data_IF_780142459139
#
_entry.id   IF_780142459139
#
_cell.length_a   1.000
_cell.length_b   1.000
_cell.length_c   1.000
_cell.angle_alpha   90.00
_cell.angle_beta   90.00
_cell.angle_gamma   90.00
#
_symmetry.space_group_name_H-M   'P 1'
#
loop_
_entity.id
_entity.type
_entity.pdbx_description
1 polymer ?
#
# COMPACT_ATOMS: atom_id res chain seq x y z
N UNK A 1 -0.53 16.52 10.78
CA UNK A 1 0.17 17.74 10.23
C UNK A 1 0.91 18.25 11.56
N UNK A 2 0.03 18.74 12.52
CA UNK A 2 0.16 20.33 13.47
C UNK A 2 1.71 19.83 14.03
N UNK A 3 1.95 18.77 13.78
CA UNK A 3 3.07 18.07 14.96
C UNK A 3 4.38 18.39 14.03
N UNK A 4 3.74 17.61 12.43
CA UNK A 4 5.05 17.91 11.65
C UNK A 4 5.58 19.89 11.32
N UNK A 5 4.59 20.28 11.05
CA UNK A 5 4.81 21.56 10.94
C UNK A 5 5.74 22.49 12.49
N UNK A 6 5.23 22.31 13.60
CA UNK A 6 5.24 22.73 14.85
C UNK A 6 6.69 22.39 15.57
N UNK A 7 6.25 21.29 15.41
CA UNK A 7 7.58 20.14 16.01
C UNK A 7 9.17 20.41 14.93
N UNK A 8 8.60 19.93 13.77
CA UNK A 8 10.01 19.42 12.92
C UNK A 8 9.78 20.14 12.28
N UNK A 9 9.25 21.30 11.62
CA UNK A 9 9.50 22.41 11.31
C UNK A 9 9.39 21.96 9.57
N UNK A 10 8.70 20.87 9.16
CA UNK A 10 8.15 20.39 7.79
C UNK A 10 7.34 20.89 7.20
N UNK A 11 8.10 21.61 5.83
CA UNK A 11 6.88 22.24 5.04
C UNK A 11 5.21 21.81 4.83
N UNK A 12 4.40 21.49 5.57
CA UNK A 12 2.96 20.99 5.07
C UNK A 12 2.27 22.11 4.93
N UNK A 13 0.82 21.94 4.45
CA UNK A 13 -0.10 22.61 4.59
C UNK A 13 -0.66 23.14 6.02
N UNK A 14 -0.92 24.14 6.60
CA UNK A 14 -1.15 24.67 8.22
C UNK A 14 -2.75 23.95 8.42
N UNK A 15 -2.95 23.36 9.22
CA UNK A 15 -4.51 23.17 9.43
C UNK A 15 -4.90 24.48 10.67
N UNK A 16 -6.19 24.63 9.71
CA UNK A 16 -6.80 25.79 9.83
C UNK A 16 -8.05 25.60 10.90
N UNK A 17 -8.51 24.44 11.10
CA UNK A 17 -9.48 23.60 11.42
C UNK A 17 -9.68 22.60 11.45
N UNK A 18 -10.75 21.21 12.42
CA UNK A 18 -11.24 20.28 12.14
C UNK A 18 -12.05 19.76 12.97
N UNK A 19 -12.85 18.85 12.78
CA UNK A 19 -14.13 18.40 13.65
C UNK A 19 -13.54 16.72 13.87
N UNK A 20 -13.26 16.16 14.91
CA UNK A 20 -13.27 15.02 15.03
C UNK A 20 -14.92 14.09 14.87
N UNK A 21 -15.72 14.84 15.99
CA UNK A 21 -17.51 14.56 16.02
C UNK A 21 -18.18 14.86 14.65
N UNK A 22 -18.68 13.59 13.95
CA UNK A 22 -20.17 13.98 13.27
C UNK A 22 -21.38 14.89 13.58
N UNK A 23 -21.54 14.85 15.16
CA UNK A 23 -21.83 16.07 15.42
C UNK A 23 -21.14 17.71 15.36
N UNK A 24 -21.53 17.67 13.94
CA UNK A 24 -21.37 19.21 13.39
C UNK A 24 -22.14 19.65 12.50
N UNK A 25 -22.69 21.41 12.19
CA UNK A 25 -23.17 21.09 11.05
C UNK A 25 -23.09 20.78 9.90
N UNK A 26 -21.88 19.78 9.62
CA UNK A 26 -21.37 19.29 8.09
C UNK A 26 -21.86 18.14 8.21
N UNK A 27 -22.35 17.38 9.44
CA UNK A 27 -22.82 16.08 9.35
C UNK A 27 -21.42 14.89 9.11
N UNK A 28 -20.65 15.39 9.30
CA UNK A 28 -19.28 14.61 8.63
C UNK A 28 -18.09 14.70 9.62
N UNK A 29 -16.83 14.05 9.55
CA UNK A 29 -15.76 14.52 9.52
C UNK A 29 -14.98 15.40 9.25
N UNK A 30 -14.49 16.39 9.49
CA UNK A 30 -13.68 17.17 8.29
C UNK A 30 -12.45 17.75 9.00
N UNK A 31 -11.28 17.95 8.04
CA UNK A 31 -10.62 18.85 8.31
C UNK A 31 -10.58 20.10 7.09
N UNK A 32 -10.18 21.47 7.49
CA UNK A 32 -9.91 22.35 6.72
C UNK A 32 -8.11 22.84 6.70
N UNK A 33 -7.95 22.75 5.57
CA UNK A 33 -6.28 23.25 5.40
C UNK A 33 -5.97 24.36 4.34
N UNK A 34 -4.60 24.66 4.84
CA UNK A 34 -4.55 25.76 3.82
C UNK A 34 -4.25 25.15 2.45
N UNK A 35 -4.83 26.18 1.36
CA UNK A 35 -4.15 25.77 0.15
C UNK A 35 -2.90 26.15 -0.41
N UNK A 36 -2.14 25.48 -0.61
CA UNK A 36 -0.85 25.73 -1.30
C UNK A 36 -0.95 26.55 -2.33
N UNK A 37 -0.73 28.03 -2.78
CA UNK A 37 -0.40 28.35 -4.12
C UNK A 37 0.92 27.81 -4.68
N UNK A 38 1.18 26.75 -5.57
CA UNK A 38 2.16 26.23 -6.19
C UNK A 38 1.70 25.57 -7.51
N UNK A 39 2.81 24.78 -7.54
CA UNK A 39 2.40 23.49 -8.64
C UNK A 39 2.96 22.23 -8.40
N UNK A 40 2.80 21.18 -8.17
CA UNK A 40 3.14 19.54 -8.07
C UNK A 40 4.41 19.58 -8.90
N UNK A 41 5.02 18.35 -7.98
CA UNK A 41 6.40 18.01 -8.59
C UNK A 41 6.27 17.43 -10.06
N UNK A 42 4.88 16.61 -10.07
CA UNK A 42 5.10 16.16 -10.95
C UNK A 42 4.84 16.86 -12.30
N UNK A 43 3.83 17.67 -12.42
CA UNK A 43 3.28 18.49 -13.52
C UNK A 43 4.54 19.11 -14.24
N UNK A 44 6.20 19.57 -13.45
CA UNK A 44 7.22 20.44 -13.63
C UNK A 44 8.52 19.21 -13.94
N UNK A 45 8.01 18.24 -13.69
CA UNK A 45 9.27 16.87 -13.26
C UNK A 45 9.91 16.67 -14.42
N UNK A 46 9.55 17.03 -15.68
CA UNK A 46 9.68 16.98 -17.40
C UNK A 46 10.86 17.91 -17.62
N UNK A 47 10.68 18.97 -17.11
CA UNK A 47 11.09 20.11 -17.34
C UNK A 47 12.15 20.97 -16.37
N UNK A 48 12.55 20.15 -15.37
CA UNK A 48 13.54 20.57 -14.35
C UNK A 48 15.08 20.09 -15.06
N UNK A 49 15.79 21.00 -14.88
CA UNK A 49 17.29 20.69 -15.61
C UNK A 49 17.83 19.88 -14.10
N UNK A 50 18.78 19.04 -14.56
CA UNK A 50 19.91 18.08 -13.78
C UNK A 50 20.03 19.28 -12.69
N UNK A 51 19.93 20.91 -12.16
CA UNK A 51 20.41 21.51 -11.35
C UNK A 51 19.28 21.42 -10.34
N UNK A 52 18.22 21.92 -11.04
CA UNK A 52 16.92 22.05 -9.92
C UNK A 52 16.49 20.54 -9.18
N UNK A 53 16.85 19.61 -10.41
CA UNK A 53 16.10 18.21 -9.51
C UNK A 53 17.20 17.89 -8.54
N UNK A 54 18.53 18.34 -8.55
CA UNK A 54 19.44 18.04 -7.75
C UNK A 54 18.59 18.64 -6.36
N UNK A 55 18.63 19.85 -6.36
CA UNK A 55 17.98 20.95 -5.38
C UNK A 55 17.08 20.03 -5.00
N UNK A 56 15.60 20.25 -5.63
CA UNK A 56 14.63 19.41 -4.63
C UNK A 56 14.88 18.31 -4.28
N UNK A 57 15.73 17.33 -4.71
CA UNK A 57 16.04 15.97 -3.77
C UNK A 57 16.84 16.50 -2.66
N UNK A 58 17.96 17.45 -2.40
CA UNK A 58 18.75 18.14 -1.39
C UNK A 58 17.32 18.01 -0.27
N UNK A 59 16.38 19.32 -0.69
CA UNK A 59 15.59 19.93 -0.08
C UNK A 59 14.49 18.16 0.63
N UNK A 60 14.33 17.66 -0.29
CA UNK A 60 13.56 15.97 0.55
C UNK A 60 14.57 15.37 1.34
N UNK A 61 15.61 15.29 0.91
CA UNK A 61 16.35 14.59 1.88
C UNK A 61 16.83 14.84 3.14
N UNK A 62 16.61 16.74 3.48
CA UNK A 62 16.55 17.46 4.44
C UNK A 62 14.93 16.91 5.38
N UNK A 63 13.68 17.08 4.61
CA UNK A 63 12.97 16.55 5.22
C UNK A 63 12.79 15.04 6.01
N UNK A 64 13.06 14.60 5.19
CA UNK A 64 13.25 12.70 5.55
C UNK A 64 14.25 13.06 6.72
N UNK A 65 15.49 14.02 6.65
CA UNK A 65 16.22 13.56 7.68
C UNK A 65 16.26 14.03 9.27
N UNK A 66 14.80 15.11 9.35
CA UNK A 66 13.74 15.86 10.06
C UNK A 66 13.31 15.22 10.82
N UNK A 67 12.65 14.03 10.03
CA UNK A 67 11.47 13.27 10.73
C UNK A 67 11.99 12.06 11.03
N UNK A 68 13.49 11.60 10.28
CA UNK A 68 14.35 10.48 11.31
C UNK A 68 14.66 11.07 12.12
N UNK A 69 15.49 12.53 12.42
CA UNK A 69 15.75 13.29 13.64
C UNK A 69 15.33 13.46 14.46
N UNK A 70 13.98 12.77 14.87
CA UNK A 70 12.70 12.61 16.12
C UNK A 70 13.60 12.72 17.28
N UNK A 71 14.02 13.66 18.22
CA UNK A 71 14.81 13.34 19.16
C UNK A 71 14.35 12.82 20.16
N UNK A 72 13.12 12.60 20.15
CA UNK A 72 12.14 11.62 21.48
C UNK A 72 11.63 10.90 21.00
N UNK A 73 12.37 9.29 21.06
CA UNK A 73 11.87 8.72 20.93
C UNK A 73 10.94 7.91 20.64
N UNK A 74 10.06 8.01 19.64
CA UNK A 74 8.76 7.59 19.77
C UNK A 74 8.00 6.54 20.58
N UNK A 75 7.31 6.67 21.30
CA UNK A 75 7.30 5.69 22.35
C UNK A 75 6.55 4.10 21.71
N UNK A 76 5.57 4.24 21.07
CA UNK A 76 4.79 3.30 20.43
C UNK A 76 4.64 3.32 19.11
N UNK A 77 3.84 2.33 18.53
CA UNK A 77 3.86 2.54 16.71
C UNK A 77 2.10 2.23 17.17
N UNK A 78 1.66 3.48 16.14
CA UNK A 78 -0.13 3.61 16.14
C UNK A 78 -0.41 4.89 15.05
N UNK A 79 -1.01 6.35 15.60
CA UNK A 79 -1.22 7.44 15.10
C UNK A 79 -0.80 8.35 15.89
N UNK A 80 -0.32 9.32 15.80
CA UNK A 80 -0.46 10.83 16.43
C UNK A 80 -1.80 11.00 16.64
N UNK A 81 -2.18 11.82 17.52
CA UNK A 81 -2.86 12.56 18.20
C UNK A 81 -2.81 14.25 18.97
N UNK A 82 -3.85 14.70 19.20
CA UNK A 82 -4.03 15.58 19.99
C UNK A 82 -4.04 14.85 21.79
N UNK A 83 -4.00 14.90 23.18
CA UNK A 83 -4.46 14.05 24.23
C UNK A 83 -5.78 14.00 24.43
N UNK A 84 -6.56 15.49 24.01
CA UNK A 84 -7.56 15.62 24.09
C UNK A 84 -8.75 14.90 23.32
N UNK A 85 -8.15 14.95 22.08
CA UNK A 85 -9.32 13.85 21.16
C UNK A 85 -8.86 12.34 21.09
N UNK A 86 -8.35 12.03 21.96
CA UNK A 86 -8.18 10.45 22.55
C UNK A 86 -8.26 10.11 24.06
N UNK A 87 -8.75 10.93 25.22
CA UNK A 87 -9.31 11.35 26.22
C UNK A 87 -9.09 9.70 27.12
N UNK A 88 -10.57 8.88 25.80
CA UNK A 88 -10.94 7.45 26.55
C UNK A 88 -9.87 6.57 25.59
N UNK A 89 -9.25 6.67 25.22
CA UNK A 89 -8.50 5.32 24.51
C UNK A 89 -7.58 5.43 24.93
N UNK A 90 -6.50 4.23 25.04
CA UNK A 90 -5.07 3.49 25.56
C UNK A 90 -4.69 4.52 24.37
N UNK A 91 -3.37 5.31 25.25
CA UNK A 91 -2.28 6.05 24.54
C UNK A 91 -1.11 6.12 24.99
N UNK A 92 0.19 6.32 24.36
CA UNK A 92 1.43 6.40 24.72
C UNK A 92 1.69 8.40 24.44
N UNK A 93 1.76 8.62 26.31
CA UNK A 93 2.58 9.92 25.53
C UNK A 93 3.77 10.21 25.31
N UNK A 94 4.28 11.30 24.49
CA UNK A 94 5.97 11.65 23.79
C UNK A 94 6.33 11.76 24.46
N UNK A 95 7.23 12.39 25.20
CA UNK A 95 8.25 12.64 25.76
C UNK A 95 8.58 14.45 25.34
N UNK A 96 8.36 15.43 26.15
CA UNK A 96 8.24 16.74 26.00
C UNK A 96 7.64 17.28 25.23
N UNK A 97 6.42 16.51 24.18
CA UNK A 97 5.21 16.82 23.56
C UNK A 97 4.08 16.92 24.96
N UNK A 98 3.83 17.62 25.35
CA UNK A 98 2.37 17.40 26.17
C UNK A 98 1.22 17.78 25.69
N UNK A 99 0.88 18.17 24.30
CA UNK A 99 0.22 18.57 23.26
C UNK A 99 -0.42 17.11 22.31
N UNK A 100 0.82 16.46 22.29
CA UNK A 100 0.86 15.08 21.59
C UNK A 100 0.68 13.97 22.27
N UNK A 101 0.20 12.51 21.69
CA UNK A 101 0.31 11.33 21.60
C UNK A 101 0.24 10.27 21.18
N UNK A 102 1.03 9.08 21.25
CA UNK A 102 0.42 8.19 19.67
C UNK A 102 -1.11 7.34 20.61
N UNK A 103 -1.72 7.09 19.74
CA UNK A 103 -3.19 6.34 20.02
C UNK A 103 -3.51 5.47 18.89
N UNK A 104 -4.88 4.69 18.79
CA UNK A 104 -4.65 3.54 18.18
C UNK A 104 -4.56 3.97 16.67
N UNK A 105 -4.00 3.30 15.77
CA UNK A 105 -3.92 3.16 14.42
C UNK A 105 -5.22 3.87 13.68
N UNK A 106 -5.10 5.12 13.40
CA UNK A 106 -6.06 5.70 12.64
C UNK A 106 -6.67 5.46 10.89
N UNK A 107 -5.76 4.18 10.51
CA UNK A 107 -5.81 3.47 9.14
C UNK A 107 -6.96 3.14 8.72
N UNK A 108 -7.12 3.67 7.27
CA UNK A 108 -8.70 3.46 6.90
C UNK A 108 -8.87 1.72 6.93
N UNK A 109 -7.99 0.97 6.68
CA UNK A 109 -7.96 -0.53 7.09
C UNK A 109 -8.47 -0.89 8.13
N UNK A 110 -8.41 -0.11 9.43
CA UNK A 110 -8.59 -0.90 10.70
C UNK A 110 -10.10 -0.52 10.99
N UNK A 111 -11.19 0.48 9.73
CA UNK A 111 -12.17 1.45 10.70
C UNK A 111 -13.09 1.56 9.38
N UNK A 112 -13.55 0.61 8.41
CA UNK A 112 -13.83 0.34 7.24
C UNK A 112 -14.86 -0.48 7.47
N UNK A 113 -15.96 0.10 7.24
CA UNK A 113 -17.41 -1.05 7.17
C UNK A 113 -17.35 -1.70 8.67
N UNK A 114 -17.73 -3.12 8.59
CA UNK A 114 -18.13 -3.94 9.94
C UNK A 114 -17.05 -3.58 10.90
N UNK A 115 -15.40 -3.17 10.15
CA UNK A 115 -14.56 -3.47 11.50
C UNK A 115 -14.33 -1.82 12.40
N UNK A 116 -15.17 -1.30 12.05
CA UNK A 116 -15.42 -0.40 13.04
C UNK A 116 -15.70 -0.34 14.21
N UNK A 117 -17.13 -1.26 14.25
CA UNK A 117 -17.80 -1.81 15.50
C UNK A 117 -17.42 -2.79 16.29
N UNK A 118 -16.16 -3.84 15.41
CA UNK A 118 -15.37 -4.74 16.05
C UNK A 118 -14.25 -4.17 16.91
N UNK A 119 -14.62 -5.01 17.87
CA UNK A 119 -13.80 -5.06 19.07
C UNK A 119 -12.31 -5.92 18.76
N UNK A 120 -11.55 -4.69 17.84
CA UNK A 120 -9.93 -5.11 17.58
C UNK A 120 -8.67 -4.79 18.17
N UNK A 121 -8.24 -5.15 18.16
CA UNK A 121 -6.58 -4.44 19.09
C UNK A 121 -6.08 -3.46 17.50
N UNK A 122 -6.19 -2.14 17.80
CA UNK A 122 -5.63 -1.08 17.25
C UNK A 122 -4.55 -0.36 17.59
N UNK A 123 -3.71 -0.94 18.98
CA UNK A 123 -2.63 -0.45 19.65
C UNK A 123 -2.97 0.92 20.52
N UNK A 124 -2.44 2.39 21.19
CA UNK A 124 -0.78 1.94 20.47
C UNK A 124 0.44 0.65 20.92
N UNK A 125 0.81 0.18 20.37
CA UNK A 125 1.96 -0.86 20.10
C UNK A 125 3.21 -0.18 20.67
N UNK A 126 3.73 -1.23 21.77
CA UNK A 126 5.02 -0.67 21.58
C UNK A 126 5.93 -1.99 21.60
N UNK A 127 5.68 -3.09 20.69
CA UNK A 127 6.33 -3.91 19.93
C UNK A 127 6.33 -4.04 18.35
N UNK A 128 7.38 -3.78 17.85
CA UNK A 128 6.68 -4.10 16.38
C UNK A 128 5.81 -5.07 15.75
N UNK A 129 6.67 -6.30 16.19
CA UNK A 129 5.51 -7.77 16.13
C UNK A 129 4.45 -7.28 16.72
N UNK A 130 3.72 -6.37 17.57
CA UNK A 130 2.09 -6.43 17.59
C UNK A 130 1.41 -5.92 16.67
N UNK A 131 2.30 -4.86 16.06
CA UNK A 131 1.49 -4.21 14.73
C UNK A 131 1.37 -5.44 13.80
N UNK A 132 1.78 -6.28 13.23
CA UNK A 132 2.17 -6.90 12.44
C UNK A 132 0.99 -8.00 12.64
N UNK A 133 0.89 -8.55 14.04
CA UNK A 133 -0.44 -9.55 14.44
C UNK A 133 -1.28 -9.16 14.33
N UNK A 134 -1.71 -7.90 15.08
CA UNK A 134 -2.87 -7.17 15.10
C UNK A 134 -3.35 -6.51 13.45
N UNK A 135 -2.46 -6.52 12.80
CA UNK A 135 -3.18 -6.71 11.15
C UNK A 135 -4.25 -7.93 10.47
N UNK A 136 -3.19 -9.22 11.07
CA UNK A 136 -3.51 -10.42 10.85
C UNK A 136 -5.18 -10.67 12.04
N UNK A 137 -5.01 -10.48 12.99
CA UNK A 137 -5.80 -10.80 13.61
C UNK A 137 -6.98 -9.66 13.06
N UNK A 138 -6.93 -8.75 12.54
CA UNK A 138 -8.24 -7.53 12.56
C UNK A 138 -8.84 -8.74 11.25
N UNK A 139 -7.73 -8.85 10.12
CA UNK A 139 -8.41 -9.61 8.67
C UNK A 139 -8.92 -11.14 9.28
N UNK A 140 -8.53 -12.18 10.18
CA UNK A 140 -8.82 -13.14 10.61
C UNK A 140 -10.48 -13.06 11.45
N UNK A 141 -10.36 -11.89 12.06
CA UNK A 141 -12.00 -11.82 12.92
C UNK A 141 -13.08 -11.27 12.13
N UNK A 142 -12.44 -10.51 11.18
CA UNK A 142 -13.57 -10.00 9.72
C UNK A 142 -13.74 -11.28 9.25
N UNK A 143 -13.40 -12.20 8.73
CA UNK A 143 -13.35 -13.59 8.18
C UNK A 143 -14.41 -14.43 8.80
N UNK A 144 -14.16 -14.39 9.86
CA UNK A 144 -14.69 -15.34 11.26
C UNK A 144 -16.22 -15.33 11.34
N UNK A 145 -16.89 -14.03 10.79
CA UNK A 145 -17.73 -13.22 11.44
C UNK A 145 -18.85 -12.81 10.09
N UNK A 146 -17.98 -12.17 8.73
CA UNK A 146 -18.60 -11.36 7.71
C UNK A 146 -18.33 -12.35 6.57
N UNK A 147 -17.49 -12.60 6.34
CA UNK A 147 -16.78 -13.14 5.07
C UNK A 147 -17.71 -14.38 4.82
N UNK A 148 -18.03 -14.44 3.25
CA UNK A 148 -18.73 -15.58 3.29
C UNK A 148 -17.77 -16.19 1.96
N UNK A 149 -18.19 -17.40 1.52
CA UNK A 149 -17.87 -18.40 0.27
C UNK A 149 -17.43 -17.04 -0.76
N UNK A 150 -17.12 -17.59 -1.86
CA UNK A 150 -17.20 -16.73 -3.65
C UNK A 150 -15.74 -16.73 -3.96
N UNK A 151 -16.00 -17.17 -5.11
CA UNK A 151 -15.12 -17.28 -6.66
C UNK A 151 -14.38 -16.28 -5.99
N UNK A 152 -12.94 -16.57 -6.89
CA UNK A 152 -12.22 -15.69 -7.07
C UNK A 152 -12.24 -14.88 -8.32
N UNK A 153 -12.51 -13.53 -8.37
CA UNK A 153 -13.20 -12.77 -9.49
C UNK A 153 -11.78 -11.68 -9.72
N UNK A 154 -10.91 -12.11 -10.02
CA UNK A 154 -9.77 -11.48 -10.25
C UNK A 154 -9.00 -11.86 -11.90
N UNK A 155 -8.79 -10.59 -12.74
CA UNK A 155 -7.88 -11.04 -13.85
C UNK A 155 -7.49 -12.32 -13.96
N UNK A 156 -6.70 -12.47 -12.92
CA UNK A 156 -5.73 -14.20 -12.91
C UNK A 156 -5.97 -15.40 -12.05
N UNK A 157 -5.81 -16.27 -11.91
CA UNK A 157 -5.95 -17.13 -11.30
C UNK A 157 -7.57 -17.46 -11.03
N UNK A 158 -8.32 -17.75 -11.75
CA UNK A 158 -9.75 -17.50 -11.16
C UNK A 158 -10.40 -18.50 -10.96
N UNK A 159 -11.52 -18.84 -9.80
CA UNK A 159 -11.87 -20.30 -9.23
C UNK A 159 -13.39 -19.66 -9.77
N UNK A 160 -14.13 -20.72 -10.49
CA UNK A 160 -15.52 -21.51 -10.60
C UNK A 160 -15.65 -21.35 -9.00
N UNK A 161 -15.22 -22.00 -8.54
CA UNK A 161 -15.89 -22.59 -7.38
C UNK A 161 -15.24 -21.50 -6.25
N UNK A 162 -16.71 -21.68 -5.23
CA UNK A 162 -16.72 -20.56 -4.12
C UNK A 162 -15.23 -20.76 -2.88
N UNK A 163 -14.50 -20.19 -2.85
CA UNK A 163 -13.26 -20.17 -1.97
C UNK A 163 -14.10 -20.51 -0.62
N UNK A 164 -13.62 -20.96 0.20
CA UNK A 164 -14.28 -21.20 1.38
C UNK A 164 -13.00 -20.07 1.95
N UNK A 165 -13.66 -19.01 2.96
CA UNK A 165 -13.03 -17.88 4.36
C UNK A 165 -12.25 -18.91 5.18
N UNK A 166 -12.70 -19.83 5.40
CA UNK A 166 -11.37 -20.69 6.42
C UNK A 166 -10.10 -20.96 5.69
N UNK A 167 -10.02 -21.36 4.60
CA UNK A 167 -8.58 -21.02 3.66
C UNK A 167 -7.82 -20.33 4.36
N UNK A 168 -8.47 -18.79 3.88
CA UNK A 168 -7.52 -17.58 4.09
C UNK A 168 -7.29 -17.49 5.35
N UNK A 169 -7.78 -18.01 6.27
CA UNK A 169 -8.31 -17.59 7.91
C UNK A 169 -7.09 -18.78 8.61
N UNK A 170 -7.00 -20.08 7.51
CA UNK A 170 -6.08 -20.92 8.13
C UNK A 170 -4.24 -20.34 7.53
N UNK A 171 -4.22 -19.42 6.13
CA UNK A 171 -2.74 -18.46 6.37
C UNK A 171 -2.44 -17.62 7.00
N UNK A 172 -3.49 -16.90 7.48
CA UNK A 172 -3.55 -15.83 8.40
C UNK A 172 -2.68 -16.21 9.75
N UNK A 173 -3.46 -17.80 10.37
CA UNK A 173 -2.80 -18.14 11.25
C UNK A 173 -1.68 -18.69 11.36
N UNK A 174 -1.60 -19.36 10.12
CA UNK A 174 0.28 -19.67 9.92
C UNK A 174 1.20 -18.15 9.79
N UNK A 175 0.66 -17.22 9.16
CA UNK A 175 1.08 -15.87 9.36
C UNK A 175 1.23 -15.47 11.25
N UNK A 176 0.23 -15.66 11.21
CA UNK A 176 0.88 -15.19 12.87
C UNK A 176 1.59 -16.07 13.65
N UNK A 177 2.11 -17.01 13.58
CA UNK A 177 3.82 -17.57 13.62
C UNK A 177 4.70 -17.50 13.14
N UNK A 178 4.87 -17.23 11.89
CA UNK A 178 6.32 -16.69 11.11
C UNK A 178 6.34 -15.55 11.10
N UNK A 179 5.15 -14.25 11.11
CA UNK A 179 5.56 -13.16 11.29
C UNK A 179 6.62 -12.26 11.95
N UNK A 180 6.52 -12.37 13.11
CA UNK A 180 7.12 -12.24 14.21
C UNK A 180 8.40 -12.16 14.18
N UNK A 181 8.91 -13.22 13.04
CA UNK A 181 9.97 -13.76 12.96
C UNK A 181 10.86 -13.43 11.63
N UNK A 182 10.05 -12.54 10.60
CA UNK A 182 9.96 -11.88 9.63
C UNK A 182 10.57 -10.05 10.08
N UNK A 183 10.19 -9.46 10.85
CA UNK A 183 10.69 -8.56 11.74
C UNK A 183 12.53 -8.48 11.86
N UNK A 184 12.84 -7.47 11.12
CA UNK A 184 14.52 -7.02 11.33
C UNK A 184 14.83 -7.02 12.69
N UNK A 185 15.47 -7.88 13.73
CA UNK A 185 16.22 -7.53 15.23
C UNK A 185 16.78 -6.68 15.45
N UNK A 186 16.98 -5.98 14.24
CA UNK A 186 17.98 -4.69 14.53
C UNK A 186 17.39 -3.84 15.21
N UNK A 187 17.75 -2.61 15.89
CA UNK A 187 16.79 -1.82 17.11
C UNK A 187 16.46 -0.74 15.94
N UNK A 188 17.72 -0.23 14.61
CA UNK A 188 17.44 0.60 13.34
C UNK A 188 16.50 0.81 12.80
N UNK A 189 16.34 -0.87 12.86
CA UNK A 189 15.08 -1.29 11.46
C UNK A 189 13.51 -1.06 12.01
N UNK A 190 13.53 -1.84 13.56
CA UNK A 190 12.27 -1.67 14.21
C UNK A 190 11.87 -0.85 14.97
N UNK A 191 12.74 0.56 14.88
CA UNK A 191 12.29 1.66 15.71
C UNK A 191 10.93 2.53 14.97
N UNK A 192 10.47 2.86 16.02
CA UNK A 192 8.60 3.55 15.60
C UNK A 192 9.28 4.75 14.52
N UNK A 193 8.70 4.90 13.60
CA UNK A 193 8.67 6.09 12.68
C UNK A 193 8.00 6.84 11.82
N UNK A 194 7.31 8.06 11.66
CA UNK A 194 6.53 8.08 11.71
C UNK A 194 6.79 8.61 9.50
N UNK A 195 5.87 7.75 8.82
CA UNK A 195 6.20 7.90 7.26
C UNK A 195 4.75 8.64 7.00
N UNK A 196 5.93 9.39 5.50
CA UNK A 196 5.07 9.69 4.67
C UNK A 196 4.29 8.81 4.06
N UNK A 197 2.79 8.37 3.53
CA UNK A 197 1.95 7.17 3.76
C UNK A 197 2.14 7.26 1.77
N UNK A 198 1.86 8.21 1.42
CA UNK A 198 2.22 8.38 -0.67
C UNK A 198 2.87 9.69 -0.75
N UNK A 199 4.56 9.12 -0.39
CA UNK A 199 5.63 10.63 -0.95
C UNK A 199 5.72 10.64 -2.32
N UNK A 200 4.41 10.92 -3.19
CA UNK A 200 4.73 10.99 -5.00
C UNK A 200 4.94 12.08 -5.41
N UNK A 201 5.86 12.47 -6.69
CA UNK A 201 5.55 13.65 -7.15
C UNK A 201 4.45 14.65 -7.21
N UNK A 202 2.79 13.88 -7.23
CA UNK A 202 2.11 14.83 -7.50
C UNK A 202 2.04 15.59 -5.83
N UNK A 203 2.15 15.01 -5.33
CA UNK A 203 2.01 15.31 -3.52
C UNK A 203 3.53 16.69 -3.25
N UNK A 204 3.99 16.74 -3.86
CA UNK A 204 4.91 17.74 -3.38
C UNK A 204 4.84 18.83 -4.41
N UNK A 205 4.66 19.74 -3.43
CA UNK A 205 4.09 21.15 -4.02
C UNK A 205 5.69 22.54 -3.73
N UNK A 206 5.75 23.22 -5.54
CA UNK A 206 6.62 23.78 -5.36
C UNK A 206 5.97 25.17 -5.33
N UNK A 207 7.47 26.21 -4.95
CA UNK A 207 6.65 27.66 -5.06
C UNK A 207 7.05 27.78 -6.70
N UNK A 208 5.82 28.97 -7.07
CA UNK A 208 6.02 29.23 -8.70
C UNK A 208 7.10 29.89 -8.84
N UNK A 209 7.67 29.29 -10.48
CA UNK A 209 8.93 29.68 -11.09
C UNK A 209 10.40 28.96 -10.20
N UNK A 210 10.35 28.44 -8.90
CA UNK A 210 11.22 28.19 -8.45
C UNK A 210 11.22 26.28 -7.60
N UNK A 211 12.55 26.40 -6.96
CA UNK A 211 12.80 24.49 -6.77
C UNK A 211 12.51 24.42 -5.77
N UNK A 212 11.88 25.58 -4.75
CA UNK A 212 11.44 25.41 -3.11
C UNK A 212 9.97 24.98 -3.00
N UNK A 213 10.35 23.89 -2.21
CA UNK A 213 9.23 23.31 -1.69
C UNK A 213 8.24 24.08 -0.77
N UNK A 214 7.08 24.55 -1.06
CA UNK A 214 5.86 24.88 -0.69
C UNK A 214 5.47 24.21 0.64
N UNK A 215 5.22 22.52 0.34
CA UNK A 215 4.78 22.15 1.23
C UNK A 215 4.47 20.74 0.48
N UNK A 216 4.36 19.39 1.11
CA UNK A 216 4.22 17.97 1.61
C UNK A 216 2.55 17.55 2.02
N UNK A 217 1.97 17.48 0.32
CA UNK A 217 0.74 17.21 1.25
C UNK A 217 0.36 16.04 1.03
N UNK A 218 -0.95 14.90 1.33
CA UNK A 218 -1.75 13.86 1.62
C UNK A 218 -1.07 12.73 2.22
N UNK A 219 -1.00 13.52 3.77
CA UNK A 219 -0.75 12.92 4.87
C UNK A 219 -1.84 12.12 5.34
N UNK A 220 -2.75 11.81 4.67
CA UNK A 220 -3.94 11.11 5.16
C UNK A 220 -3.83 9.42 5.91
N UNK A 221 -3.92 8.74 6.53
CA UNK A 221 -3.44 7.67 6.72
C UNK A 221 -2.25 7.25 7.13
N UNK A 222 -1.23 8.78 7.37
CA UNK A 222 0.22 8.46 8.09
C UNK A 222 0.10 7.62 9.52
N UNK A 223 0.99 6.78 9.55
CA UNK A 223 1.04 5.98 11.22
C UNK A 223 2.64 5.58 11.17
N UNK A 224 2.50 5.70 12.24
CA UNK A 224 3.97 5.46 13.42
C UNK A 224 3.99 4.14 13.17
N UNK A 225 4.83 3.41 12.30
CA UNK A 225 5.07 1.68 11.96
C UNK A 225 6.73 1.62 12.23
N UNK A 226 7.01 0.16 12.66
CA UNK A 226 7.84 -0.19 11.84
C UNK A 226 8.74 0.14 10.51
N UNK A 227 9.77 -0.34 10.31
CA UNK A 227 10.32 0.05 8.77
C UNK A 227 9.34 -1.15 8.06
N UNK A 228 8.37 -0.58 7.13
CA UNK A 228 7.39 -1.60 6.48
C UNK A 228 7.14 -0.99 4.83
N UNK A 229 7.32 -1.99 3.71
CA UNK A 229 7.56 -2.03 2.53
C UNK A 229 6.72 -1.26 1.63
N UNK A 230 5.69 -1.17 2.59
CA UNK A 230 4.19 -0.09 1.97
C UNK A 230 4.15 1.25 2.34
N UNK A 231 5.36 1.85 2.95
CA UNK A 231 5.51 2.77 3.28
C UNK A 231 6.32 4.19 2.42
N UNK A 232 7.05 3.33 1.67
CA UNK A 232 8.42 3.43 0.39
C UNK A 232 7.70 4.55 -0.20
N UNK A 233 9.00 6.02 -0.58
CA UNK A 233 8.30 6.81 -1.94
C UNK A 233 8.34 6.34 -2.98
N UNK A 234 7.41 6.78 -3.93
CA UNK A 234 6.97 5.89 -5.52
C UNK A 234 8.90 5.65 -6.21
N UNK A 235 9.76 6.34 -5.61
CA UNK A 235 10.97 6.31 -6.28
C UNK A 235 12.01 4.94 -5.52
N UNK A 236 11.46 5.28 -3.99
CA UNK A 236 11.84 4.27 -4.01
C UNK A 236 10.92 2.74 -2.95
N UNK A 237 10.04 2.54 -3.84
CA UNK A 237 8.93 1.34 -3.78
C UNK A 237 9.38 1.37 -5.63
N UNK A 238 9.67 2.64 -6.11
CA UNK A 238 10.42 1.64 -7.74
C UNK A 238 11.31 1.38 -7.38
N UNK A 239 12.49 1.78 -6.67
CA UNK A 239 14.14 1.64 -6.29
C UNK A 239 13.51 0.01 -5.59
N UNK A 240 12.97 -0.06 -4.67
CA UNK A 240 12.27 -1.42 -3.75
C UNK A 240 11.60 -1.98 -4.60
N UNK A 241 10.80 -2.37 -5.61
CA UNK A 241 10.30 -2.52 -6.87
C UNK A 241 10.99 -3.16 -8.04
N UNK A 242 12.39 -2.09 -8.22
CA UNK A 242 13.49 -3.08 -9.07
C UNK A 242 14.18 -3.74 -8.09
N UNK A 243 14.32 -3.67 -6.61
CA UNK A 243 14.91 -4.48 -6.14
C UNK A 243 13.66 -5.49 -5.62
N UNK A 244 12.48 -5.29 -5.99
CA UNK A 244 11.38 -6.48 -6.10
C UNK A 244 11.38 -7.05 -7.28
N UNK A 245 11.87 -6.51 -8.41
CA UNK A 245 11.95 -6.80 -9.66
C UNK A 245 12.87 -8.03 -9.26
N UNK A 246 13.57 -7.65 -8.67
CA UNK A 246 14.75 -8.61 -8.10
C UNK A 246 13.67 -9.48 -6.97
N UNK A 247 12.24 -9.40 -6.77
CA UNK A 247 11.68 -10.66 -6.66
C UNK A 247 11.72 -11.64 -8.06
N UNK A 248 12.76 -11.72 -8.88
CA UNK A 248 13.70 -12.82 -9.27
C UNK A 248 14.39 -12.83 -7.62
N UNK A 249 13.99 -12.39 -6.43
CA UNK A 249 14.29 -13.19 -4.62
C UNK A 249 13.59 -13.07 -4.14
N UNK A 250 11.75 -13.37 -4.71
CA UNK A 250 10.48 -13.93 -3.80
C UNK A 250 10.65 -15.06 -4.67
N UNK A 251 10.74 -15.13 -6.30
CA UNK A 251 10.97 -16.66 -7.04
C UNK A 251 12.72 -17.07 -6.56
N UNK A 252 12.91 -16.48 -6.44
CA UNK A 252 14.72 -17.41 -5.94
C UNK A 252 14.78 -17.47 -4.56
N UNK A 253 13.80 -16.84 -3.35
CA UNK A 253 13.56 -16.94 -2.03
C UNK A 253 12.74 -18.17 -2.36
N UNK A 254 11.72 -18.35 -3.01
CA UNK A 254 11.00 -19.62 -3.07
C UNK A 254 11.23 -20.52 -3.89
N UNK A 255 12.65 -20.49 -5.09
CA UNK A 255 13.17 -21.27 -5.53
C UNK A 255 14.73 -21.59 -5.03
N UNK A 256 15.09 -20.84 -4.18
CA UNK A 256 16.30 -21.80 -2.82
C UNK A 256 15.75 -22.13 -1.51
N UNK A 257 14.57 -21.63 -1.02
CA UNK A 257 14.12 -21.76 0.59
C UNK A 257 13.19 -22.54 -0.08
N UNK A 258 12.62 -23.12 -1.04
CA UNK A 258 11.43 -23.94 -1.56
C UNK A 258 12.73 -25.45 -1.66
N UNK A 259 14.16 -25.13 -2.28
CA UNK A 259 14.43 -26.35 -2.87
C UNK A 259 16.24 -26.53 -1.46
N UNK A 260 16.14 -25.40 -0.51
CA UNK A 260 16.80 -25.90 0.87
C UNK A 260 16.69 -24.72 1.51
N UNK A 261 16.07 -24.91 2.44
CA UNK A 261 15.80 -23.21 3.86
C UNK A 261 16.78 -23.27 4.73
N UNK A 262 17.88 -24.14 4.93
CA UNK A 262 18.71 -24.56 6.01
C UNK A 262 19.63 -23.14 5.82
N UNK A 263 20.10 -22.79 5.30
CA UNK A 263 20.61 -21.30 5.11
C UNK A 263 20.41 -20.81 5.00
N UNK A 264 18.71 -20.24 5.00
CA UNK A 264 18.44 -18.81 5.10
C UNK A 264 18.09 -18.84 6.58
N UNK A 265 17.51 -19.87 7.67
CA UNK A 265 17.37 -19.73 8.76
C UNK A 265 18.43 -19.60 9.22
N UNK A 266 19.81 -19.94 9.04
CA UNK A 266 20.76 -19.94 9.59
C UNK A 266 21.33 -18.34 9.84
N UNK A 267 20.69 -17.59 8.61
CA UNK A 267 21.50 -16.24 8.49
C UNK A 267 20.69 -15.68 9.21
N UNK A 268 19.11 -15.49 9.47
CA UNK A 268 18.16 -15.28 10.06
C UNK A 268 18.56 -15.42 12.09
N UNK A 269 19.75 -15.94 12.07
CA UNK A 269 20.26 -16.62 13.23
C UNK A 269 19.33 -17.55 13.81
N UNK A 270 18.57 -18.29 13.46
CA UNK A 270 17.65 -19.33 13.81
C UNK A 270 18.03 -20.48 14.25
N UNK A 271 17.49 -21.51 15.63
CA UNK A 271 18.17 -22.55 16.05
C UNK A 271 17.42 -23.74 15.17
N UNK A 272 16.19 -23.25 14.86
CA UNK A 272 15.16 -24.43 14.65
C UNK A 272 14.63 -24.78 13.34
N UNK A 273 13.91 -25.02 12.74
CA UNK A 273 12.99 -24.96 11.31
C UNK A 273 11.93 -24.57 11.14
N UNK A 274 11.78 -23.83 10.05
CA UNK A 274 10.16 -23.07 9.99
C UNK A 274 9.39 -24.23 10.47
N UNK A 275 7.95 -23.10 11.52
CA UNK A 275 7.37 -23.83 11.95
C UNK A 275 6.03 -24.38 10.80
N UNK A 276 6.25 -23.84 9.39
CA UNK A 276 5.62 -24.32 7.92
C UNK A 276 5.85 -25.16 7.70
N UNK A 277 5.63 -25.92 6.99
CA UNK A 277 6.28 -26.83 5.29
C UNK A 277 5.44 -27.16 4.76
N UNK A 278 5.63 -26.84 3.42
CA UNK A 278 4.59 -27.28 1.99
C UNK A 278 5.02 -28.06 1.62
N UNK A 279 4.27 -28.75 1.26
CA UNK A 279 4.67 -30.34 0.66
C UNK A 279 5.69 -30.11 -0.96
N UNK A 280 6.43 -30.73 -1.39
CA UNK A 280 6.89 -30.45 -2.94
C UNK A 280 6.18 -29.97 -3.98
N UNK A 281 4.91 -30.87 -4.07
CA UNK A 281 4.06 -30.35 -5.13
C UNK A 281 3.12 -29.07 -4.72
N UNK A 282 3.20 -28.72 -3.31
CA UNK A 282 2.52 -27.59 -3.03
C UNK A 282 3.32 -26.16 -3.50
N UNK A 283 4.89 -26.58 -3.52
CA UNK A 283 5.85 -25.64 -3.53
C UNK A 283 5.51 -25.62 -5.02
N UNK A 284 5.76 -26.24 -5.86
CA UNK A 284 6.05 -26.09 -7.47
C UNK A 284 4.49 -25.86 -8.11
N UNK A 285 3.36 -26.11 -7.30
CA UNK A 285 2.58 -25.39 -7.88
C UNK A 285 1.97 -23.54 -7.62
N UNK A 286 2.86 -23.26 -6.40
CA UNK A 286 2.75 -22.28 -6.13
C UNK A 286 4.06 -21.27 -7.07
N UNK A 287 4.96 -21.94 -7.81
CA UNK A 287 6.27 -21.75 -7.97
C UNK A 287 5.28 -21.53 -9.92
N UNK A 288 4.49 -22.36 -10.10
CA UNK A 288 4.01 -22.52 -11.69
C UNK A 288 2.97 -21.00 -11.50
N UNK A 289 1.94 -21.21 -10.46
CA UNK A 289 0.80 -20.18 -10.33
C UNK A 289 1.71 -18.57 -9.86
N UNK A 290 2.83 -18.44 -9.83
CA UNK A 290 3.83 -17.45 -9.71
C UNK A 290 4.11 -16.91 -10.86
N UNK A 291 4.57 -17.89 -11.91
CA UNK A 291 5.04 -17.58 -13.35
C UNK A 291 3.71 -17.00 -14.17
N UNK A 292 2.77 -17.71 -14.24
CA UNK A 292 1.72 -17.32 -14.90
C UNK A 292 0.89 -15.68 -14.43
N UNK A 293 1.39 -15.87 -12.82
CA UNK A 293 0.89 -13.97 -12.40
C UNK A 293 2.08 -13.30 -13.22
N UNK A 294 2.86 -13.53 -13.18
CA UNK A 294 4.07 -12.52 -13.07
C UNK A 294 3.82 -12.27 -14.81
N UNK A 295 3.94 -13.06 -15.67
CA UNK A 295 3.89 -13.07 -17.39
C UNK A 295 2.47 -12.08 -17.62
N UNK A 296 1.72 -12.47 -16.64
CA UNK A 296 0.21 -11.92 -17.04
C UNK A 296 0.77 -10.25 -16.64
N UNK A 297 1.06 -9.99 -15.37
CA UNK A 297 1.53 -8.65 -15.02
C UNK A 297 2.55 -8.09 -15.60
N UNK A 298 3.16 -8.51 -15.99
CA UNK A 298 4.18 -7.84 -17.64
C UNK A 298 3.47 -7.34 -18.50
N UNK A 299 2.72 -8.10 -19.09
CA UNK A 299 1.39 -7.93 -19.90
C UNK A 299 0.40 -6.75 -19.94
N UNK A 300 0.70 -6.43 -18.67
CA UNK A 300 -0.90 -5.42 -18.24
C UNK A 300 -0.15 -4.29 -18.26
N UNK A 301 0.89 -4.42 -17.31
CA UNK A 301 2.72 -2.70 -17.22
C UNK A 301 2.16 -2.41 -18.62
N UNK A 302 2.18 -3.36 -19.73
CA UNK A 302 2.63 -3.30 -21.02
C UNK A 302 1.80 -2.32 -21.75
N UNK A 303 0.66 -3.17 -21.77
CA UNK A 303 -0.83 -2.51 -21.81
C UNK A 303 -0.99 -1.04 -21.40
N UNK A 304 -1.06 -1.09 -20.07
CA UNK A 304 -1.01 0.28 -19.39
C UNK A 304 0.07 1.13 -19.53
N UNK A 305 0.96 1.13 -19.98
CA UNK A 305 2.22 2.04 -20.07
C UNK A 305 1.78 2.23 -21.77
N UNK A 306 1.06 1.07 -23.19
CA UNK A 306 1.08 1.83 -24.18
C UNK A 306 -0.28 2.59 -24.12
N UNK A 307 -1.11 2.90 -23.23
CA UNK A 307 -2.26 3.02 -23.08
C UNK A 307 -2.42 4.84 -22.73
N UNK A 308 -1.12 5.19 -21.94
CA UNK A 308 -1.17 6.18 -21.47
C UNK A 308 -1.91 6.43 -20.28
N UNK A 309 -2.32 5.23 -19.39
CA UNK A 309 -2.94 5.23 -18.00
C UNK A 309 -2.26 5.12 -16.77
N UNK A 310 -2.55 5.54 -15.59
CA UNK A 310 -2.15 4.52 -14.28
C UNK A 310 -1.94 3.51 -13.67
N UNK A 311 -1.74 3.35 -12.82
CA UNK A 311 -2.14 2.02 -11.91
C UNK A 311 -4.00 1.25 -11.65
N UNK A 312 -4.52 2.65 -11.73
CA UNK A 312 -6.24 2.95 -11.26
C UNK A 312 -6.59 3.36 -12.84
N UNK A 313 -6.29 3.11 -13.43
CA UNK A 313 -6.86 3.19 -15.01
C UNK A 313 -6.80 4.98 -15.34
N UNK A 314 -6.22 5.48 -14.81
CA UNK A 314 -6.60 7.16 -14.93
C UNK A 314 -6.22 7.73 -15.61
N UNK A 315 -6.50 8.63 -16.63
CA UNK A 315 -5.60 9.31 -17.98
C UNK A 315 -5.80 10.53 -17.93
N UNK A 316 -5.34 11.92 -18.48
CA UNK A 316 -5.13 13.04 -18.80
C UNK A 316 -6.08 13.30 -19.31
N UNK A 317 -7.55 14.65 -19.87
CA UNK A 317 -8.10 14.98 -20.64
C UNK A 317 -8.15 14.69 -21.72
N UNK A 318 -6.80 15.21 -22.42
CA UNK A 318 -6.46 15.11 -24.05
C UNK A 318 -6.41 13.75 -24.37
N UNK A 319 -6.24 12.18 -23.60
CA UNK A 319 -5.93 11.02 -23.67
C UNK A 319 -6.75 10.30 -23.72
N UNK A 320 -7.77 10.21 -23.16
CA UNK A 320 -8.98 10.23 -23.22
C UNK A 320 -9.47 8.85 -23.96
N UNK A 321 -9.46 9.61 -25.52
CA UNK A 321 -10.33 9.10 -26.51
C UNK A 321 -9.70 7.90 -27.02
N UNK A 322 -7.99 8.18 -26.88
CA UNK A 322 -7.13 7.32 -27.47
C UNK A 322 -6.93 5.94 -26.39
N UNK A 323 -6.72 6.27 -24.97
CA UNK A 323 -6.62 5.36 -23.89
C UNK A 323 -8.16 4.35 -24.29
N UNK A 324 -9.16 4.91 -24.35
CA UNK A 324 -9.99 3.87 -24.75
C UNK A 324 -10.39 2.91 -25.65
N UNK A 325 -10.28 3.74 -26.72
CA UNK A 325 -10.29 3.14 -28.43
C UNK A 325 -9.02 1.76 -27.73
N UNK A 326 -8.00 2.00 -27.44
CA UNK A 326 -6.64 1.41 -27.16
C UNK A 326 -7.31 0.40 -26.64
N UNK A 327 -7.33 0.64 -25.34
CA UNK A 327 -8.20 -0.41 -24.02
C UNK A 327 -9.36 -1.34 -24.78
N UNK A 328 -10.36 -1.02 -25.13
CA UNK A 328 -11.41 -1.76 -26.58
C UNK A 328 -10.53 -2.37 -27.15
N UNK A 329 -9.73 -2.45 -27.73
CA UNK A 329 -8.54 -2.84 -28.68
C UNK A 329 -8.12 -4.10 -28.33
N UNK A 330 -7.20 -3.92 -27.30
CA UNK A 330 -6.68 -4.78 -26.51
C UNK A 330 -7.67 -5.57 -26.09
N UNK A 331 -8.46 -5.44 -25.59
CA UNK A 331 -9.96 -6.15 -24.69
C UNK A 331 -10.33 -7.23 -25.39
N UNK A 332 -10.21 -6.66 -26.87
CA UNK A 332 -11.21 -7.37 -27.93
C UNK A 332 -10.23 -8.42 -28.74
N UNK A 333 -8.97 -7.91 -28.71
CA UNK A 333 -7.69 -8.60 -29.25
C UNK A 333 -7.87 -10.17 -28.07
N UNK A 334 -7.87 -9.68 -27.28
CA UNK A 334 -7.85 -10.93 -26.30
C UNK A 334 -9.04 -11.81 -26.19
N UNK A 335 -10.27 -11.72 -26.10
CA UNK A 335 -11.19 -12.24 -26.46
C UNK A 335 -11.22 -12.96 -28.27
N UNK A 336 -10.15 -12.50 -28.96
CA UNK A 336 -9.88 -13.13 -30.06
C UNK A 336 -9.30 -14.40 -30.14
N UNK A 337 -8.07 -14.22 -29.30
CA UNK A 337 -7.40 -15.15 -28.71
C UNK A 337 -7.60 -16.49 -27.73
N UNK A 338 -8.45 -16.03 -27.19
CA UNK A 338 -8.94 -16.47 -25.97
C UNK A 338 -9.49 -18.28 -26.48
N UNK A 339 -9.70 -19.12 -26.20
CA UNK A 339 -10.52 -20.58 -26.16
C UNK A 339 -11.87 -19.86 -26.32
N UNK A 340 -12.92 -20.84 -27.12
CA UNK A 340 -13.91 -20.31 -27.21
C UNK A 340 -14.74 -20.75 -25.68
N UNK A 341 -14.45 -21.27 -24.90
CA UNK A 341 -15.16 -21.16 -23.59
C UNK A 341 -14.26 -20.40 -22.30
N UNK A 342 -13.48 -19.95 -23.00
CA UNK A 342 -12.80 -18.74 -21.84
C UNK A 342 -13.40 -17.16 -22.90
N UNK A 343 -13.10 -17.06 -23.66
CA UNK A 343 -14.13 -15.72 -24.56
C UNK A 343 -14.92 -15.00 -23.44
N UNK A 344 -16.49 -15.32 -23.06
CA UNK A 344 -16.79 -14.44 -22.29
C UNK A 344 -16.55 -14.25 -21.11
N UNK A 345 -15.93 -15.24 -20.23
CA UNK A 345 -14.87 -14.78 -18.84
C UNK A 345 -13.76 -13.54 -19.46
N UNK A 346 -12.94 -13.65 -20.05
CA UNK A 346 -11.87 -12.91 -20.54
C UNK A 346 -12.23 -11.01 -20.91
N UNK A 347 -13.32 -11.11 -21.61
CA UNK A 347 -14.12 -10.09 -21.74
C UNK A 347 -14.95 -10.13 -20.41
N UNK A 348 -15.64 -10.28 -19.25
CA UNK A 348 -16.16 -9.88 -18.26
C UNK A 348 -15.21 -9.43 -17.34
N UNK A 349 -13.83 -10.05 -16.81
CA UNK A 349 -12.35 -9.96 -16.06
C UNK A 349 -11.69 -9.00 -16.38
N UNK A 350 -11.76 -7.92 -17.76
CA UNK A 350 -11.05 -7.33 -18.28
C UNK A 350 -11.07 -5.74 -16.79
N UNK A 351 -9.63 -5.60 -16.11
CA UNK A 351 -9.34 -4.75 -15.47
C UNK A 351 -9.47 -3.40 -16.02
N UNK A 352 -9.51 -2.78 -16.82
CA UNK A 352 -9.79 -1.57 -17.30
C UNK A 352 -11.45 -1.28 -18.17
N UNK A 353 -12.28 -2.20 -17.85
CA UNK A 353 -13.34 -1.79 -18.31
C UNK A 353 -14.07 -1.12 -17.50
N UNK A 354 -15.29 -0.06 -17.58
CA UNK A 354 -16.09 0.19 -17.07
C UNK A 354 -16.73 -0.37 -15.80
N UNK A 355 -16.75 0.41 -14.63
CA UNK A 355 -17.74 -0.52 -13.50
C UNK A 355 -18.97 -1.07 -13.91
N UNK A 356 -19.59 -0.23 -14.77
CA UNK A 356 -21.03 -0.66 -15.16
C UNK A 356 -20.93 -1.42 -16.65
N UNK A 357 -19.90 -1.96 -16.69
CA UNK A 357 -20.25 -2.93 -17.87
C UNK A 357 -19.87 -3.84 -17.68
N UNK A 358 -21.17 -4.90 -18.14
CA UNK A 358 -22.16 -5.79 -17.91
C UNK A 358 -22.39 -6.61 -19.48
N UNK A 359 -21.61 -5.91 -20.50
CA UNK A 359 -21.75 -6.96 -21.54
C UNK A 359 -21.11 -8.09 -21.91
N UNK A 360 -21.86 -8.92 -22.63
CA UNK A 360 -20.89 -10.14 -22.57
C UNK A 360 -20.13 -9.95 -24.27
N UNK A 361 -18.84 -11.35 -24.32
CA UNK A 361 -18.12 -10.87 -25.03
C UNK A 361 -18.74 -10.88 -26.35
N UNK A 362 -18.31 -10.03 -27.60
CA UNK A 362 -18.21 -10.15 -29.06
C UNK A 362 -18.20 -11.58 -30.11
N UNK A 363 -19.18 -11.88 -30.75
CA UNK A 363 -19.23 -12.84 -31.50
C UNK A 363 -17.69 -12.67 -32.16
N UNK A 364 -16.77 -13.43 -32.07
CA UNK A 364 -15.38 -13.22 -32.94
C UNK A 364 -15.78 -14.46 -34.00
N UNK A 365 -16.09 -14.14 -35.65
CA UNK A 365 -16.05 -14.68 -36.63
C UNK A 365 -14.71 -15.26 -36.77
N UNK A 366 -14.58 -16.58 -36.72
CA UNK A 366 -12.99 -17.20 -37.32
C UNK A 366 -12.79 -16.71 -38.72
N UNK A 367 -12.28 -15.81 -39.33
CA UNK A 367 -11.81 -15.66 -40.44
C UNK A 367 -11.28 -16.96 -41.10
N UNK A 368 -11.89 -17.97 -41.86
CA UNK A 368 -11.50 -19.00 -42.20
C UNK A 368 -10.37 -19.06 -43.44
#
# INVERSE_FOLDING_TARGET
>A
MDFLRSVLGIPVPQVLTYSTPADNPVEAEYIIIERLCGESLASRWLELSTAEMKDVLKQLINIEKRIFSCRFELPAYGSLYYKHDVAGAPHASIPQLERFCIGPIAKRQFWLDERRDMLLDRGPWTKPEDTIIASAQRESAWLVKFAKPQPRRTFLLQTDEPIDPREHHSLLSEYILIGPQLISKGPELSTPTLRHPDLSLPNIFLAPNSTKILGVIDWQDAAISHYDYENLSPVDKQKAWAKFRLEQANLNYFAVTGLENSLHFKALGYPHSCPISFTPEEQQQALDDASEWNESADIFSAARDGMGIDLQGGTGPENIEFAHNMNLGIRMEMVRQAEEHERELAWRVWPYKDDDDASSAPLVLKEG
#
